data_IF_111736691795
#
_entry.id   IF_111736691795
#
_cell.length_a   1.000
_cell.length_b   1.000
_cell.length_c   1.000
_cell.angle_alpha   90.00
_cell.angle_beta   90.00
_cell.angle_gamma   90.00
#
_symmetry.space_group_name_H-M   'P 1'
#
loop_
_entity.id
_entity.type
_entity.pdbx_description
1 polymer ?
#
# COMPACT_ATOMS: atom_id res chain seq x y z
N UNK A 1 -3.11 -22.09 -23.50
CA UNK A 1 -3.19 -23.17 -22.57
C UNK A 1 -4.06 -22.60 -21.40
N UNK A 2 -4.59 -23.51 -20.51
CA UNK A 2 -4.84 -22.93 -19.61
C UNK A 2 -3.83 -22.19 -18.56
N UNK A 3 -4.02 -21.39 -17.69
CA UNK A 3 -2.99 -20.99 -17.04
C UNK A 3 -2.39 -22.21 -15.69
N UNK A 4 -0.91 -22.07 -15.72
CA UNK A 4 -0.64 -23.20 -14.93
C UNK A 4 -0.95 -22.79 -13.55
N UNK A 5 -0.96 -23.96 -12.41
CA UNK A 5 -1.24 -23.81 -10.92
C UNK A 5 -0.32 -23.51 -10.24
N UNK A 6 -1.20 -22.11 -9.14
CA UNK A 6 -0.17 -21.34 -8.69
C UNK A 6 0.50 -22.09 -7.34
N UNK A 7 1.74 -21.93 -7.42
CA UNK A 7 2.85 -22.33 -6.32
C UNK A 7 2.86 -21.02 -5.65
N UNK A 8 2.40 -21.07 -4.57
CA UNK A 8 2.36 -19.47 -3.73
C UNK A 8 4.24 -19.29 -2.77
N UNK A 9 3.98 -20.42 -2.57
CA UNK A 9 5.83 -20.77 -1.71
C UNK A 9 6.71 -20.44 -2.72
N UNK A 10 6.71 -20.93 -3.77
CA UNK A 10 7.47 -20.31 -5.21
C UNK A 10 7.87 -19.00 -5.56
N UNK A 11 6.63 -18.42 -5.79
CA UNK A 11 6.03 -17.21 -6.23
C UNK A 11 6.81 -16.08 -5.01
N UNK A 12 5.90 -16.20 -4.27
CA UNK A 12 6.19 -15.32 -2.84
C UNK A 12 7.37 -15.52 -2.43
N UNK A 13 8.12 -16.28 -2.27
CA UNK A 13 9.14 -16.52 -1.55
C UNK A 13 10.74 -15.86 -2.72
N UNK A 14 10.26 -15.39 -3.76
CA UNK A 14 11.24 -14.55 -4.76
C UNK A 14 11.46 -13.04 -4.33
N UNK A 15 12.37 -12.41 -3.64
CA UNK A 15 12.14 -11.38 -3.53
C UNK A 15 12.32 -10.11 -4.54
N UNK A 16 12.08 -9.22 -3.98
CA UNK A 16 11.47 -7.84 -5.24
C UNK A 16 13.04 -7.71 -5.58
N UNK A 17 13.08 -6.90 -7.19
CA UNK A 17 14.36 -6.24 -7.62
C UNK A 17 14.66 -5.48 -7.31
N UNK A 18 15.81 -4.54 -7.27
CA UNK A 18 16.31 -3.34 -6.87
C UNK A 18 15.43 -2.40 -7.86
N UNK A 19 14.91 -1.30 -7.16
CA UNK A 19 15.14 -0.01 -8.73
C UNK A 19 15.85 1.13 -8.48
N UNK A 20 16.25 1.20 -9.40
CA UNK A 20 17.65 2.22 -9.42
C UNK A 20 16.63 3.49 -9.95
N UNK A 21 16.99 4.40 -9.22
CA UNK A 21 16.20 5.68 -9.02
C UNK A 21 17.17 6.92 -9.81
N UNK A 22 16.52 7.28 -11.03
CA UNK A 22 17.71 8.76 -11.05
C UNK A 22 17.98 9.87 -10.59
N UNK A 23 16.88 10.20 -10.70
CA UNK A 23 16.70 11.41 -9.72
C UNK A 23 15.32 11.14 -8.69
N UNK A 24 15.26 11.59 -7.46
CA UNK A 24 14.27 11.54 -6.78
C UNK A 24 13.36 12.39 -7.35
N UNK A 25 11.95 12.12 -7.32
CA UNK A 25 11.05 12.66 -8.15
C UNK A 25 10.30 13.78 -7.20
N UNK A 26 10.32 14.98 -7.80
CA UNK A 26 9.94 15.81 -6.97
C UNK A 26 8.54 15.86 -5.82
N UNK A 27 9.05 16.10 -4.96
CA UNK A 27 7.66 16.13 -3.56
C UNK A 27 7.11 16.67 -4.18
N UNK A 28 5.74 15.85 -4.39
CA UNK A 28 4.25 16.31 -4.62
C UNK A 28 4.00 16.83 -2.96
N UNK A 29 3.92 17.96 -3.00
CA UNK A 29 4.01 19.20 -1.69
C UNK A 29 2.42 18.75 -0.51
N UNK A 30 3.14 18.81 0.97
CA UNK A 30 2.47 19.52 1.72
C UNK A 30 3.09 19.68 3.06
N UNK A 31 3.66 20.33 3.40
CA UNK A 31 4.36 20.68 4.65
C UNK A 31 3.73 19.67 5.63
N UNK A 32 4.49 19.88 7.03
CA UNK A 32 3.71 19.19 8.19
C UNK A 32 2.76 19.97 8.38
N UNK A 33 1.58 19.12 9.00
CA UNK A 33 -0.13 19.96 9.30
C UNK A 33 0.68 20.64 10.65
N UNK A 34 -0.04 21.93 10.54
CA UNK A 34 0.05 22.92 11.32
C UNK A 34 -0.65 22.63 12.78
N UNK A 35 -1.50 21.35 12.75
CA UNK A 35 -2.29 20.81 13.70
C UNK A 35 -2.43 19.76 13.67
N UNK A 36 -2.55 18.89 14.35
CA UNK A 36 -2.81 17.14 14.75
C UNK A 36 -3.67 17.11 15.81
N UNK A 37 -4.68 16.62 15.29
CA UNK A 37 -6.66 16.29 15.94
C UNK A 37 -6.44 14.77 15.98
N UNK A 38 -5.37 13.81 16.31
CA UNK A 38 -5.49 12.82 15.84
C UNK A 38 -5.62 12.40 17.34
N UNK A 39 -6.26 11.19 17.57
CA UNK A 39 -6.45 10.28 18.97
C UNK A 39 -5.59 9.32 19.65
N UNK A 40 -4.39 9.08 18.57
CA UNK A 40 -3.39 8.22 18.13
C UNK A 40 -2.38 8.88 19.75
N UNK A 41 -2.78 7.49 21.04
CA UNK A 41 -1.81 7.52 22.26
C UNK A 41 -0.47 6.91 22.49
N UNK A 42 0.09 6.27 21.24
CA UNK A 42 0.74 4.89 21.69
C UNK A 42 1.23 4.38 19.81
N UNK A 43 2.17 4.44 19.86
CA UNK A 43 2.83 3.00 18.88
C UNK A 43 3.45 2.50 19.11
N UNK A 44 3.74 1.24 18.75
CA UNK A 44 4.56 0.17 19.11
C UNK A 44 5.01 -0.47 17.72
N UNK A 45 6.56 -1.18 17.86
CA UNK A 45 6.30 -2.51 17.58
C UNK A 45 6.17 -3.88 16.99
N UNK A 46 5.61 -4.38 15.99
CA UNK A 46 4.96 -5.48 16.12
C UNK A 46 6.60 -6.34 16.28
N UNK A 47 6.82 -6.89 17.66
CA UNK A 47 7.73 -7.80 18.05
C UNK A 47 7.34 -9.49 17.38
N UNK A 48 9.15 -9.99 16.63
CA UNK A 48 8.33 -10.91 16.33
C UNK A 48 7.78 -11.51 15.42
N UNK A 49 7.64 -10.05 14.36
CA UNK A 49 6.64 -10.30 12.78
C UNK A 49 6.69 -11.01 12.06
N UNK A 50 8.20 -11.00 11.50
CA UNK A 50 9.09 -12.20 10.73
C UNK A 50 8.44 -13.40 11.38
N UNK A 51 8.68 -14.31 12.69
CA UNK A 51 8.26 -15.57 13.01
C UNK A 51 7.02 -15.75 12.85
N UNK A 52 6.07 -14.47 13.16
CA UNK A 52 4.40 -13.97 12.62
C UNK A 52 4.10 -14.76 11.22
N UNK A 53 4.49 -13.75 10.55
CA UNK A 53 4.70 -14.32 8.90
C UNK A 53 4.79 -15.89 8.49
N UNK A 54 6.21 -16.14 9.40
CA UNK A 54 6.47 -18.13 8.82
C UNK A 54 6.04 -18.43 9.39
N UNK A 55 5.11 -18.49 10.96
CA UNK A 55 4.15 -19.04 10.95
C UNK A 55 2.84 -19.21 10.25
N UNK A 56 2.74 -17.97 9.78
CA UNK A 56 1.54 -17.95 8.82
C UNK A 56 1.76 -18.93 7.55
N UNK A 57 2.72 -18.71 7.02
CA UNK A 57 3.46 -19.77 5.75
C UNK A 57 3.24 -21.17 6.06
N UNK A 58 3.76 -21.34 7.27
CA UNK A 58 3.47 -23.31 7.49
C UNK A 58 1.67 -23.31 7.59
N UNK A 59 0.72 -22.19 7.02
CA UNK A 59 -0.55 -22.73 7.11
C UNK A 59 -1.10 -22.96 5.66
N UNK A 60 0.02 -22.06 4.77
CA UNK A 60 -0.85 -21.58 3.19
C UNK A 60 -0.17 -23.14 2.24
N UNK A 61 -1.24 -22.87 2.10
CA UNK A 61 -1.18 -24.69 0.72
C UNK A 61 0.05 -24.76 0.48
N UNK A 62 0.80 -25.94 0.33
CA UNK A 62 2.46 -26.50 -0.03
C UNK A 62 1.84 -27.02 -1.56
N UNK A 63 1.01 -27.60 -1.99
CA UNK A 63 0.21 -27.62 -3.21
C UNK A 63 0.06 -26.44 -4.13
N UNK A 64 0.33 -26.51 -5.44
CA UNK A 64 -0.03 -25.59 -6.49
C UNK A 64 -1.57 -25.60 -6.89
N UNK A 65 -1.94 -24.13 -5.99
CA UNK A 65 -3.80 -24.34 -6.13
C UNK A 65 -4.36 -23.50 -7.49
N UNK A 66 -5.64 -24.20 -8.04
CA UNK A 66 -6.14 -23.50 -9.09
C UNK A 66 -6.30 -22.16 -9.50
N UNK A 67 -5.13 -21.67 -10.25
CA UNK A 67 -6.15 -20.05 -10.46
C UNK A 67 -7.27 -19.91 -10.91
N UNK A 68 -8.28 -18.65 -10.44
CA UNK A 68 -9.38 -17.97 -11.29
C UNK A 68 -9.00 -17.98 -12.85
N UNK A 69 -10.16 -18.61 -13.12
CA UNK A 69 -9.66 -18.33 -14.75
C UNK A 69 -9.66 -17.08 -15.24
N UNK A 70 -10.75 -15.75 -14.83
CA UNK A 70 -10.49 -14.62 -15.11
C UNK A 70 -9.79 -13.36 -14.14
N UNK A 71 -8.99 -13.71 -13.43
CA UNK A 71 -8.19 -13.29 -12.37
C UNK A 71 -6.61 -13.85 -12.69
N UNK A 72 -5.97 -13.81 -13.68
CA UNK A 72 -5.19 -13.94 -14.02
C UNK A 72 -3.90 -13.99 -13.34
N UNK A 73 -2.76 -14.67 -12.79
CA UNK A 73 -1.33 -14.38 -12.07
C UNK A 73 -0.34 -13.81 -12.90
N UNK A 74 -0.08 -12.57 -12.62
CA UNK A 74 1.27 -11.96 -13.35
C UNK A 74 2.34 -12.98 -13.42
N UNK A 75 2.75 -13.25 -15.17
CA UNK A 75 3.80 -13.53 -15.08
C UNK A 75 5.11 -12.81 -14.29
N UNK A 76 5.96 -13.38 -13.36
CA UNK A 76 6.68 -12.60 -12.92
C UNK A 76 7.98 -11.76 -14.20
N UNK A 77 8.49 -12.60 -15.42
CA UNK A 77 9.07 -11.98 -15.98
C UNK A 77 8.66 -11.46 -17.28
N UNK A 78 7.35 -11.12 -17.43
CA UNK A 78 7.27 -10.24 -17.82
C UNK A 78 6.52 -9.23 -16.61
N UNK A 79 6.19 -9.47 -15.98
CA UNK A 79 6.18 -7.94 -15.25
C UNK A 79 7.23 -7.53 -15.06
N UNK A 80 8.06 -8.32 -14.52
CA UNK A 80 10.03 -7.38 -13.91
C UNK A 80 10.10 -6.84 -15.78
N UNK A 81 9.92 -7.39 -17.12
CA UNK A 81 10.56 -5.91 -18.14
C UNK A 81 9.56 -5.32 -18.05
N UNK A 82 8.16 -5.19 -18.07
CA UNK A 82 7.11 -3.85 -17.56
C UNK A 82 7.35 -2.70 -16.18
N UNK A 83 8.53 -3.39 -15.34
CA UNK A 83 8.89 -2.33 -14.29
C UNK A 83 9.50 -1.33 -14.88
N UNK A 84 8.85 -0.50 -15.07
CA UNK A 84 10.66 1.52 -15.58
C UNK A 84 11.48 0.65 -14.53
N UNK A 85 13.23 0.87 -15.37
CA UNK A 85 14.21 1.07 -14.90
C UNK A 85 15.37 1.70 -15.46
N UNK A 86 15.57 2.95 -15.02
CA UNK A 86 15.47 3.56 -13.96
C UNK A 86 14.14 3.91 -13.51
N UNK A 87 13.64 3.91 -12.60
CA UNK A 87 12.18 5.39 -12.03
C UNK A 87 12.28 6.71 -12.22
N UNK A 88 11.53 7.13 -12.69
CA UNK A 88 11.19 8.71 -13.21
C UNK A 88 10.72 9.50 -12.86
N UNK A 89 9.63 8.85 -12.51
CA UNK A 89 8.63 9.44 -11.59
C UNK A 89 7.77 8.71 -10.47
N UNK A 90 6.93 9.30 -10.05
CA UNK A 90 5.69 8.85 -8.63
C UNK A 90 5.17 7.90 -9.55
N UNK A 91 4.39 8.08 -10.66
CA UNK A 91 3.63 7.42 -11.54
C UNK A 91 4.54 5.83 -12.03
N UNK A 92 6.14 5.47 -12.14
CA UNK A 92 6.78 4.64 -12.14
C UNK A 92 6.56 3.69 -10.91
N UNK A 93 7.41 4.29 -9.82
CA UNK A 93 6.99 3.50 -8.58
C UNK A 93 5.42 3.01 -8.37
N UNK A 94 4.52 3.35 -9.05
CA UNK A 94 2.79 3.02 -8.79
C UNK A 94 3.18 1.93 -9.70
N UNK A 95 3.64 1.99 -10.68
CA UNK A 95 3.30 0.89 -11.98
C UNK A 95 3.85 -0.32 -11.16
N UNK A 96 5.55 0.31 -11.08
CA UNK A 96 5.89 -0.93 -10.04
C UNK A 96 4.77 -1.79 -9.07
N UNK A 97 4.89 -1.11 -8.13
CA UNK A 97 3.59 -2.04 -7.21
C UNK A 97 2.28 -2.75 -8.24
N UNK A 98 1.74 -1.80 -8.78
CA UNK A 98 0.63 -2.68 -9.22
C UNK A 98 0.85 -4.16 -10.74
N UNK A 99 2.22 -3.52 -10.96
CA UNK A 99 2.29 -5.16 -11.48
C UNK A 99 2.49 -6.12 -10.82
N UNK A 100 3.73 -6.18 -9.83
CA UNK A 100 4.23 -6.84 -9.14
C UNK A 100 3.31 -7.46 -7.93
N UNK A 101 3.86 -6.70 -6.31
CA UNK A 101 3.40 -7.01 -5.24
C UNK A 101 2.22 -7.02 -5.22
N UNK A 102 1.45 -6.36 -5.54
CA UNK A 102 -0.46 -5.87 -5.59
C UNK A 102 -1.05 -7.03 -6.18
N UNK A 103 -0.30 -7.10 -7.69
CA UNK A 103 -1.51 -8.10 -8.45
C UNK A 103 -0.94 -9.26 -8.33
N UNK A 104 -0.30 -9.79 -7.78
CA UNK A 104 0.00 -11.33 -6.92
C UNK A 104 -0.62 -11.41 -5.77
N UNK A 105 -1.05 -10.80 -5.25
CA UNK A 105 -1.38 -10.76 -3.87
C UNK A 105 -2.88 -10.87 -4.23
N UNK A 106 -2.98 -9.99 -5.07
CA UNK A 106 -4.93 -9.75 -5.84
C UNK A 106 -5.40 -11.40 -6.31
N UNK A 107 -4.44 -11.63 -6.89
CA UNK A 107 -4.73 -13.14 -7.72
C UNK A 107 -4.51 -14.01 -6.67
N UNK A 108 -3.88 -14.31 -5.83
CA UNK A 108 -3.91 -15.29 -5.03
C UNK A 108 -4.97 -14.95 -4.02
N UNK A 109 -5.16 -14.20 -3.36
CA UNK A 109 -6.51 -13.85 -2.66
C UNK A 109 -7.48 -14.27 -3.30
N UNK A 110 -8.14 -14.07 -4.41
CA UNK A 110 -9.29 -14.49 -5.13
C UNK A 110 -9.10 -15.40 -5.52
N UNK A 111 -7.84 -16.40 -6.00
CA UNK A 111 -7.74 -17.60 -6.16
C UNK A 111 -8.14 -18.63 -5.29
N UNK A 112 -8.10 -18.27 -3.52
CA UNK A 112 -7.85 -18.76 -2.56
C UNK A 112 -9.10 -18.99 -1.66
N UNK A 113 -9.97 -17.59 -2.14
CA UNK A 113 -11.69 -17.36 -1.96
C UNK A 113 -12.53 -17.65 -3.23
N UNK A 114 -12.07 -18.29 -4.05
CA UNK A 114 -12.57 -18.92 -5.44
C UNK A 114 -13.84 -19.73 -5.03
N UNK A 115 -15.09 -19.27 -5.49
CA UNK A 115 -15.88 -20.97 -5.67
C UNK A 115 -16.05 -21.91 -6.60
N UNK A 116 -15.94 -23.00 -6.12
CA UNK A 116 -15.66 -24.12 -7.02
C UNK A 116 -16.23 -24.00 -8.24
N UNK A 117 -17.20 -23.81 -8.15
CA UNK A 117 -18.18 -23.81 -9.51
C UNK A 117 -17.80 -22.84 -10.38
N UNK A 118 -16.93 -21.60 -9.84
CA UNK A 118 -16.49 -21.03 -11.21
C UNK A 118 -14.78 -21.42 -11.71
N UNK A 119 -14.20 -22.21 -10.71
CA UNK A 119 -13.06 -22.87 -11.28
C UNK A 119 -13.55 -24.25 -12.36
N UNK A 120 -14.38 -24.33 -12.35
CA UNK A 120 -15.21 -25.64 -12.92
C UNK A 120 -15.10 -25.11 -14.48
N UNK A 121 -14.40 -24.46 -15.29
CA UNK A 121 -14.60 -23.89 -16.59
C UNK A 121 -14.34 -25.12 -17.29
N UNK A 122 -15.89 -25.28 -18.34
CA UNK A 122 -16.11 -26.62 -19.04
C UNK A 122 -14.81 -26.32 -20.59
N UNK A 123 -14.95 -27.24 -21.07
CA UNK A 123 -13.63 -27.24 -22.20
C UNK A 123 -14.00 -25.85 -22.75
N UNK A 124 -15.33 -25.42 -23.01
CA UNK A 124 -15.51 -24.04 -24.14
C UNK A 124 -15.42 -22.55 -23.43
N UNK A 125 -14.98 -22.51 -22.07
CA UNK A 125 -14.72 -21.96 -20.91
C UNK A 125 -13.24 -21.81 -21.22
N UNK A 126 -12.78 -22.88 -21.23
CA UNK A 126 -11.25 -22.82 -21.44
C UNK A 126 -10.67 -21.63 -22.34
N UNK A 127 -11.10 -22.16 -23.35
CA UNK A 127 -10.86 -22.01 -25.02
C UNK A 127 -10.93 -20.38 -25.24
N UNK A 128 -11.98 -19.79 -24.48
CA UNK A 128 -11.87 -18.80 -24.01
C UNK A 128 -11.52 -17.48 -23.96
N UNK A 129 -10.74 -17.82 -22.41
CA UNK A 129 -9.84 -17.55 -21.84
C UNK A 129 -8.50 -17.73 -22.02
N UNK A 130 -8.25 -18.62 -22.49
CA UNK A 130 -6.83 -18.89 -23.68
C UNK A 130 -6.50 -17.72 -24.50
N UNK A 131 -7.59 -17.77 -25.42
CA UNK A 131 -7.40 -16.95 -26.59
C UNK A 131 -6.52 -15.21 -26.05
N UNK A 132 -7.54 -14.81 -24.71
CA UNK A 132 -7.27 -13.43 -23.98
C UNK A 132 -5.64 -13.46 -23.35
N UNK A 133 -4.61 -14.20 -23.69
CA UNK A 133 -3.25 -14.35 -23.54
C UNK A 133 -2.16 -14.87 -22.88
N UNK A 134 -2.38 -15.91 -24.02
CA UNK A 134 -1.13 -17.23 -23.30
C UNK A 134 -0.54 -17.25 -24.93
N UNK A 135 -0.91 -16.89 -26.18
CA UNK A 135 -0.49 -17.48 -27.76
C UNK A 135 -0.35 -15.97 -28.45
N UNK A 136 -0.55 -14.58 -27.76
CA UNK A 136 0.06 -13.92 -28.54
C UNK A 136 1.66 -13.13 -28.64
N UNK A 137 2.79 -13.11 -29.62
CA UNK A 137 4.10 -12.38 -29.54
C UNK A 137 2.83 -11.58 -30.33
N UNK A 138 3.19 -9.83 -29.23
CA UNK A 138 3.11 -8.66 -30.03
C UNK A 138 1.58 -7.97 -30.91
N UNK A 139 0.64 -8.32 -30.63
CA UNK A 139 -0.56 -8.16 -31.25
C UNK A 139 -1.48 -7.62 -30.48
N UNK A 140 -1.97 -6.34 -30.82
CA UNK A 140 -3.33 -4.86 -30.42
C UNK A 140 -4.13 -5.64 -29.26
N UNK A 141 -4.11 -5.06 -28.29
CA UNK A 141 -5.36 -4.88 -27.42
C UNK A 141 -6.99 -5.47 -27.93
N UNK A 142 -7.15 -7.06 -27.78
CA UNK A 142 -8.70 -7.19 -28.07
C UNK A 142 -8.85 -6.98 -26.88
N UNK A 143 -10.80 -6.59 -26.94
CA UNK A 143 -11.50 -6.94 -25.79
C UNK A 143 -11.51 -7.75 -25.09
N UNK A 144 -10.97 -7.82 -23.72
CA UNK A 144 -10.88 -8.75 -23.13
C UNK A 144 -12.52 -9.51 -23.08
N UNK A 145 -13.19 -10.47 -23.22
CA UNK A 145 -14.66 -10.71 -23.62
C UNK A 145 -14.72 -10.87 -21.35
N UNK A 146 -16.32 -10.23 -21.47
CA UNK A 146 -16.46 -9.70 -19.57
C UNK A 146 -16.83 -11.30 -19.95
N UNK A 147 -16.27 -11.51 -18.73
CA UNK A 147 -16.53 -13.20 -18.21
C UNK A 147 -17.88 -12.57 -17.13
N UNK A 148 -18.75 -13.49 -17.51
CA UNK A 148 -20.09 -13.53 -16.68
C UNK A 148 -19.82 -13.83 -15.48
N UNK A 149 -20.43 -12.49 -14.09
CA UNK A 149 -20.05 -12.33 -12.80
C UNK A 149 -20.60 -13.33 -12.43
N UNK A 150 -19.21 -14.49 -12.31
CA UNK A 150 -19.30 -15.78 -11.30
C UNK A 150 -19.76 -15.36 -9.80
N UNK A 151 -19.37 -16.50 -8.81
CA UNK A 151 -20.24 -16.12 -7.94
C UNK A 151 -19.05 -15.72 -6.90
N UNK A 152 -17.45 -15.71 -7.70
CA UNK A 152 -16.15 -15.90 -7.18
C UNK A 152 -16.03 -13.71 -7.10
N UNK A 153 -16.25 -12.86 -5.47
CA UNK A 153 -15.57 -11.74 -6.18
C UNK A 153 -14.05 -11.48 -6.14
N UNK A 154 -13.66 -10.78 -6.93
CA UNK A 154 -12.13 -10.72 -6.84
C UNK A 154 -11.61 -9.73 -5.81
N UNK A 155 -10.54 -10.04 -5.13
CA UNK A 155 -9.61 -8.96 -4.66
C UNK A 155 -8.47 -8.09 -5.68
N UNK A 156 -8.90 -6.65 -5.34
CA UNK A 156 -8.29 -6.40 -6.24
C UNK A 156 -7.35 -4.77 -5.44
N UNK A 157 -6.04 -4.37 -5.97
CA UNK A 157 -5.64 -3.27 -5.22
C UNK A 157 -5.88 -1.81 -6.23
N UNK A 158 -6.67 -1.32 -5.58
CA UNK A 158 -7.28 -0.02 -6.59
C UNK A 158 -6.27 1.27 -6.31
N UNK A 159 -5.86 1.50 -7.39
CA UNK A 159 -5.17 3.00 -7.17
C UNK A 159 -5.97 4.23 -6.81
N UNK A 160 -5.49 5.02 -6.13
CA UNK A 160 -6.49 6.30 -5.82
C UNK A 160 -5.22 7.23 -5.30
N UNK A 161 -5.33 8.85 -6.04
CA UNK A 161 -4.87 10.06 -5.45
C UNK A 161 -4.83 10.12 -4.10
N UNK A 162 -4.25 9.97 -3.02
CA UNK A 162 -4.28 10.58 -1.65
C UNK A 162 -4.98 12.30 -1.53
N UNK A 163 -6.01 12.45 -0.88
CA UNK A 163 -6.11 13.85 -0.54
C UNK A 163 -5.09 14.66 -0.11
N UNK A 164 -3.96 13.91 0.88
CA UNK A 164 -2.60 14.16 0.95
C UNK A 164 -1.34 14.33 0.04
N UNK A 165 -1.98 14.02 -1.48
CA UNK A 165 -1.08 14.14 -2.53
C UNK A 165 -0.33 12.96 -2.70
N UNK A 166 0.14 12.04 -1.78
CA UNK A 166 0.63 11.00 -2.44
C UNK A 166 -0.40 9.68 -2.97
N UNK A 167 0.38 8.81 -3.72
CA UNK A 167 -0.33 7.57 -4.07
C UNK A 167 -0.72 6.86 -3.04
N UNK A 168 -2.15 6.12 -2.83
CA UNK A 168 -2.41 5.15 -2.22
C UNK A 168 -2.77 3.82 -3.29
N UNK A 169 -2.84 2.06 -2.56
CA UNK A 169 -3.47 1.61 -3.28
C UNK A 169 -4.76 0.67 -2.28
N UNK A 170 -5.63 0.79 -2.59
CA UNK A 170 -6.65 0.10 -1.67
C UNK A 170 -6.90 -0.95 -1.75
N UNK A 171 -6.89 -2.14 -1.18
CA UNK A 171 -7.46 -3.59 -1.34
C UNK A 171 -8.89 -3.26 -0.98
N UNK A 172 -9.70 -4.15 -2.06
CA UNK A 172 -11.02 -3.64 -1.82
C UNK A 172 -11.64 -5.30 -2.92
N UNK A 173 -13.08 -5.58 -2.35
CA UNK A 173 -13.24 -6.88 -2.82
C UNK A 173 -14.31 -6.05 -4.20
N UNK A 174 -14.44 -6.94 -4.93
CA UNK A 174 -15.38 -6.27 -6.09
C UNK A 174 -16.83 -6.73 -5.77
N UNK A 175 -17.46 -5.22 -5.94
CA UNK A 175 -19.05 -5.04 -5.99
C UNK A 175 -18.92 -4.54 -4.22
N UNK A 176 -17.78 -3.94 -3.08
CA UNK A 176 -17.93 -3.45 -1.91
C UNK A 176 -16.83 -2.30 -2.24
N UNK A 177 -17.48 -1.55 -1.44
CA UNK A 177 -17.10 -0.36 -1.12
C UNK A 177 -15.76 0.18 0.07
N UNK A 178 -15.69 -1.11 0.83
CA UNK A 178 -15.35 -1.52 1.63
C UNK A 178 -13.60 -1.65 1.66
N UNK A 179 -12.54 -0.63 2.31
CA UNK A 179 -11.38 -0.60 2.50
C UNK A 179 -10.55 -1.75 3.07
N UNK A 180 -10.29 -2.76 2.87
CA UNK A 180 -9.72 -3.72 3.71
C UNK A 180 -7.91 -2.98 4.78
N UNK A 181 -7.53 -2.92 3.33
CA UNK A 181 -5.78 -2.62 3.49
C UNK A 181 -5.73 -1.28 2.72
N UNK A 182 -4.59 0.13 3.14
CA UNK A 182 -4.09 0.75 2.75
C UNK A 182 -2.77 0.66 2.75
N UNK A 183 -1.79 0.51 1.44
CA UNK A 183 -1.02 0.90 0.64
C UNK A 183 -0.33 1.86 0.54
N UNK A 184 0.52 2.90 0.95
CA UNK A 184 0.48 3.97 0.90
C UNK A 184 2.44 4.07 0.40
N UNK A 185 2.94 4.63 -0.87
CA UNK A 185 3.96 5.13 -1.54
C UNK A 185 4.27 5.97 -0.96
N UNK A 186 5.98 6.42 -0.77
CA UNK A 186 6.44 7.47 -0.58
C UNK A 186 7.81 7.68 -1.46
N UNK A 187 8.42 9.10 -1.37
CA UNK A 187 9.18 8.75 -2.40
C UNK A 187 10.36 8.32 -1.42
N UNK A 188 11.42 7.92 -2.18
CA UNK A 188 12.54 6.86 -1.61
C UNK A 188 13.82 8.22 -0.69
N UNK A 189 13.59 9.51 -1.22
CA UNK A 189 13.63 10.91 -0.63
C UNK A 189 13.22 11.59 0.56
N UNK A 190 12.15 10.66 0.87
CA UNK A 190 11.18 11.42 1.64
C UNK A 190 11.75 10.72 2.69
N UNK A 191 12.44 9.68 3.38
CA UNK A 191 12.93 9.24 4.37
C UNK A 191 14.60 8.73 4.29
N UNK A 192 15.23 9.64 5.50
CA UNK A 192 16.62 8.71 5.32
C UNK A 192 16.49 7.79 6.46
N UNK A 193 17.27 6.90 6.30
CA UNK A 193 17.61 5.68 7.47
C UNK A 193 16.70 6.04 8.86
N UNK A 194 17.89 7.17 9.34
CA UNK A 194 17.05 7.92 10.98
C UNK A 194 15.55 8.20 10.62
N UNK A 195 14.92 8.64 9.58
CA UNK A 195 13.45 8.62 9.18
C UNK A 195 12.63 7.53 9.48
N UNK A 196 12.99 6.40 8.84
CA UNK A 196 12.34 4.92 9.18
C UNK A 196 12.99 4.30 10.36
N UNK A 197 13.97 4.70 10.86
CA UNK A 197 14.49 3.97 12.43
C UNK A 197 13.24 4.92 13.38
N UNK A 198 12.96 6.07 13.16
CA UNK A 198 12.66 7.33 13.46
C UNK A 198 10.50 6.63 13.49
N UNK A 199 10.36 6.35 12.48
CA UNK A 199 9.18 5.73 12.27
C UNK A 199 8.92 4.31 13.04
N UNK A 200 9.72 3.25 13.33
CA UNK A 200 9.62 2.30 13.90
C UNK A 200 9.93 2.72 15.40
N UNK A 201 9.86 3.57 16.13
CA UNK A 201 9.84 3.62 17.29
C UNK A 201 8.67 3.53 18.22
N UNK A 202 9.17 2.41 19.60
CA UNK A 202 7.82 2.60 20.66
C UNK A 202 7.59 3.74 21.43
N UNK A 203 6.78 3.88 21.90
CA UNK A 203 6.55 4.51 22.83
C UNK A 203 5.02 5.96 22.90
N UNK A 204 4.59 6.67 23.72
CA UNK A 204 3.62 8.06 23.71
C UNK A 204 3.98 8.74 22.39
N UNK A 205 2.58 8.49 21.74
CA UNK A 205 2.70 9.34 20.66
C UNK A 205 2.86 10.93 20.34
N UNK A 206 3.71 11.81 20.52
CA UNK A 206 3.75 12.82 20.10
C UNK A 206 3.66 13.32 18.81
N UNK A 207 2.81 14.37 18.27
CA UNK A 207 3.36 15.18 17.08
C UNK A 207 4.23 16.42 16.80
N UNK A 208 4.84 15.72 16.26
CA UNK A 208 5.84 17.33 16.11
C UNK A 208 5.95 17.14 14.78
N UNK A 209 5.72 18.81 13.75
CA UNK A 209 5.75 19.07 12.81
C UNK A 209 7.51 18.81 12.20
N UNK A 210 7.96 19.50 12.94
CA UNK A 210 9.77 19.29 12.39
C UNK A 210 10.00 17.12 12.21
N UNK A 211 9.46 16.54 12.93
CA UNK A 211 9.48 15.29 12.33
C UNK A 211 9.15 14.80 10.90
N UNK A 212 9.60 14.38 9.87
CA UNK A 212 8.97 13.91 9.23
C UNK A 212 8.11 12.26 9.39
N UNK A 213 8.83 11.17 10.29
CA UNK A 213 7.75 10.31 10.70
C UNK A 213 6.47 10.94 11.13
N UNK A 214 6.49 11.72 12.21
CA UNK A 214 5.46 12.01 12.90
C UNK A 214 4.20 12.70 11.66
N UNK A 215 5.01 13.48 10.44
CA UNK A 215 4.20 13.84 9.60
C UNK A 215 3.58 12.01 9.07
N UNK A 216 4.38 11.14 8.72
CA UNK A 216 3.81 10.39 8.13
C UNK A 216 2.84 9.68 8.70
N UNK A 217 3.32 9.04 9.68
CA UNK A 217 2.44 8.50 11.42
C UNK A 217 0.81 9.49 11.19
N UNK A 218 1.27 10.48 10.35
CA UNK A 218 0.03 11.28 11.24
C UNK A 218 -1.26 11.06 9.56
N UNK A 219 -0.39 10.69 8.88
CA UNK A 219 -1.16 10.19 7.24
C UNK A 219 -1.58 9.19 6.94
N UNK A 220 -0.81 8.21 7.83
CA UNK A 220 -1.07 6.60 8.18
C UNK A 220 -2.54 6.31 8.71
N UNK A 221 -2.53 7.37 9.97
CA UNK A 221 -3.53 7.17 10.81
C UNK A 221 -4.39 8.20 10.23
N UNK A 222 -4.36 8.58 9.62
CA UNK A 222 -5.84 9.91 8.74
C UNK A 222 -6.35 8.93 7.84
N UNK A 223 -5.50 8.43 6.75
CA UNK A 223 -5.70 7.41 6.30
C UNK A 223 -6.55 5.85 6.10
N UNK A 224 -6.46 5.39 7.06
CA UNK A 224 -7.03 4.67 8.43
C UNK A 224 -8.48 4.99 8.68
N UNK A 225 -8.16 5.96 9.13
CA UNK A 225 -9.37 6.97 9.65
C UNK A 225 -10.47 6.75 8.93
N UNK A 226 -10.35 7.87 7.76
CA UNK A 226 -10.76 8.03 7.04
C UNK A 226 -11.40 6.81 5.75
N UNK A 227 -10.70 5.98 5.71
CA UNK A 227 -11.10 4.44 4.72
C UNK A 227 -11.95 3.74 5.43
N UNK A 228 -12.28 3.75 6.60
CA UNK A 228 -12.29 2.79 7.79
C UNK A 228 -11.75 1.65 7.79
N UNK A 229 -10.72 1.24 7.67
CA UNK A 229 -9.98 0.82 8.14
C UNK A 229 -9.01 0.32 9.05
N UNK A 230 -8.04 -0.86 9.37
CA UNK A 230 -6.87 -0.69 10.25
C UNK A 230 -5.77 -0.82 10.13
N UNK A 231 -5.81 -1.63 8.70
CA UNK A 231 -4.34 -1.73 8.31
C UNK A 231 -3.68 -0.65 7.07
N UNK A 232 -2.38 -1.03 7.32
CA UNK A 232 -2.07 -0.25 6.45
C UNK A 232 -0.68 -0.80 5.87
N UNK A 233 0.37 -0.36 4.81
CA UNK A 233 1.37 -0.32 5.08
C UNK A 233 1.84 1.06 4.16
N UNK A 234 3.67 1.40 4.20
CA UNK A 234 4.28 2.28 3.96
C UNK A 234 5.75 1.65 3.10
N UNK A 235 5.63 2.25 2.01
CA UNK A 235 7.07 1.70 1.38
C UNK A 235 7.27 2.89 0.07
N UNK A 236 8.57 3.09 0.10
CA UNK A 236 9.32 3.35 -1.39
C UNK A 236 9.30 2.47 -2.41
N UNK A 237 9.58 1.49 -2.25
CA UNK A 237 9.80 -0.07 -2.85
C UNK A 237 10.58 -0.65 -2.24
N UNK A 238 12.14 0.19 -1.81
CA UNK A 238 13.41 -0.28 -1.28
C UNK A 238 13.00 -1.11 0.01
N UNK A 239 12.63 -0.23 0.90
CA UNK A 239 12.12 -0.10 2.29
C UNK A 239 10.49 -0.32 2.30
N UNK A 240 10.16 -1.22 3.14
CA UNK A 240 8.50 -1.33 3.91
C UNK A 240 8.31 -1.98 5.28
N UNK A 241 7.34 -1.27 5.63
CA UNK A 241 6.26 -1.31 6.93
C UNK A 241 5.24 -1.48 6.76
N UNK A 242 4.97 -2.71 7.37
CA UNK A 242 3.03 -3.48 7.83
C UNK A 242 2.43 -3.02 9.08
N UNK A 243 1.73 -2.08 9.08
CA UNK A 243 1.52 -1.52 10.47
C UNK A 243 -0.28 -1.70 10.46
N UNK A 244 -0.77 -1.31 11.90
CA UNK A 244 -2.22 -1.37 12.60
C UNK A 244 -2.87 -0.64 13.13
N UNK A 245 -3.53 -0.12 12.92
CA UNK A 245 -4.23 0.60 14.43
C UNK A 245 -5.39 0.06 15.05
N UNK A 246 -5.68 -0.18 16.38
CA UNK A 246 -6.68 -0.92 16.93
C UNK A 246 -7.99 0.00 16.55
N UNK A 247 -9.18 -1.25 16.83
CA UNK A 247 -10.65 -0.84 16.62
C UNK A 247 -10.62 0.87 17.13
N UNK A 248 -10.45 1.09 17.81
CA UNK A 248 -10.70 2.88 18.35
C UNK A 248 -9.46 3.70 17.90
N UNK A 249 -8.32 3.52 17.13
CA UNK A 249 -7.34 4.12 16.26
C UNK A 249 -6.52 5.14 17.51
N UNK A 250 -6.96 4.59 18.49
CA UNK A 250 -5.82 5.31 19.73
C UNK A 250 -4.39 4.87 20.00
N UNK A 251 -4.07 3.81 19.21
CA UNK A 251 -3.17 2.62 19.28
C UNK A 251 -2.33 2.15 18.15
N UNK A 252 -1.07 2.56 17.81
CA UNK A 252 -0.59 1.93 16.14
C UNK A 252 0.38 0.70 16.49
N UNK A 253 0.48 0.00 15.31
CA UNK A 253 1.52 -0.95 15.26
C UNK A 253 1.80 -1.28 14.42
N UNK A 254 3.74 -1.48 14.17
CA UNK A 254 3.97 -1.26 12.92
C UNK A 254 5.21 -2.51 13.19
N UNK A 255 5.15 -3.11 11.84
CA UNK A 255 6.36 -3.78 11.75
C UNK A 255 7.96 -3.03 11.84
N UNK A 256 9.17 -3.87 12.05
CA UNK A 256 10.57 -3.37 11.62
C UNK A 256 10.24 -2.94 10.11
N UNK A 257 11.13 -2.52 9.81
CA UNK A 257 11.94 -1.57 8.22
C UNK A 257 12.20 -3.32 7.61
N UNK A 258 11.14 -3.46 6.65
CA UNK A 258 11.87 -4.61 5.67
C UNK A 258 12.83 -4.48 4.38
N UNK A 259 13.69 -4.49 4.31
CA UNK A 259 14.67 -4.06 2.85
C UNK A 259 13.66 -5.19 1.71
N UNK A 260 13.77 -4.46 1.07
CA UNK A 260 13.00 -4.96 -0.32
C UNK A 260 13.49 -6.41 -1.39
N UNK A 261 14.75 -6.39 -0.31
CA UNK A 261 15.46 -8.45 -0.92
C UNK A 261 15.27 -8.74 0.29
N UNK A 262 15.37 -8.59 1.11
CA UNK A 262 15.00 -9.71 2.77
C UNK A 262 14.29 -11.00 1.94
N UNK A 263 15.02 -12.52 2.22
CA UNK A 263 14.78 -13.37 1.85
C UNK A 263 13.67 -14.52 2.59
N UNK A 264 13.57 -14.14 4.23
CA UNK A 264 12.80 -15.14 4.60
C UNK A 264 12.43 -13.98 6.13
N UNK A 265 11.25 -13.76 5.55
CA UNK A 265 10.13 -13.65 5.06
C UNK A 265 10.34 -12.75 4.00
N UNK A 266 10.05 -13.27 2.49
CA UNK A 266 10.58 -12.16 1.27
C UNK A 266 9.52 -10.67 1.73
N UNK A 267 9.12 -9.93 1.27
CA UNK A 267 8.11 -8.44 0.89
C UNK A 267 6.69 -9.68 0.04
N UNK A 268 6.74 -10.21 -0.39
CA UNK A 268 5.39 -10.95 -1.44
C UNK A 268 5.12 -11.64 0.06
N UNK A 269 5.63 -12.02 0.93
CA UNK A 269 5.19 -13.34 1.63
C UNK A 269 5.00 -12.20 2.60
N UNK A 270 5.31 -11.08 3.65
CA UNK A 270 5.08 -10.13 4.24
C UNK A 270 3.49 -9.66 3.93
N UNK A 271 3.55 -9.09 3.05
CA UNK A 271 2.45 -8.46 1.89
C UNK A 271 1.46 -9.28 2.27
N UNK A 272 1.59 -10.94 1.44
CA UNK A 272 0.22 -11.70 1.68
C UNK A 272 -0.28 -11.89 3.02
N UNK A 273 0.62 -12.07 3.89
CA UNK A 273 0.56 -12.14 5.78
C UNK A 273 -0.49 -11.20 5.46
N UNK A 274 -0.53 -10.22 5.32
CA UNK A 274 -0.97 -8.74 5.88
C UNK A 274 -2.00 -8.59 5.22
N UNK A 275 -2.29 -8.73 4.13
CA UNK A 275 -3.94 -8.64 3.13
C UNK A 275 -4.48 -9.93 3.86
N UNK A 276 -4.24 -10.97 3.87
CA UNK A 276 -4.99 -11.90 4.65
C UNK A 276 -5.25 -11.63 5.89
N UNK A 277 -4.49 -10.93 6.96
CA UNK A 277 -4.84 -10.78 8.28
C UNK A 277 -5.87 -9.22 8.58
N UNK A 278 -6.07 -8.41 6.93
CA UNK A 278 -7.05 -7.29 7.01
C UNK A 278 -8.28 -7.89 5.94
N UNK A 279 -8.02 -9.03 5.89
CA UNK A 279 -9.83 -9.53 5.69
C UNK A 279 -9.92 -10.42 5.85
N UNK A 280 -9.77 -10.70 7.94
CA UNK A 280 -10.02 -11.63 9.23
C UNK A 280 -9.82 -12.57 8.53
N UNK A 281 -8.91 -13.09 7.70
CA UNK A 281 -8.59 -14.57 7.71
C UNK A 281 -7.97 -15.36 9.10
N UNK A 282 -7.93 -17.01 9.27
CA UNK A 282 -7.47 -17.21 10.79
C UNK A 282 -6.25 -17.11 10.33
N UNK A 283 -5.63 -17.29 11.40
CA UNK A 283 -4.03 -17.26 11.76
C UNK A 283 -3.70 -16.24 11.26
N UNK A 284 -4.43 -14.83 11.43
CA UNK A 284 -4.39 -13.24 11.43
C UNK A 284 -3.33 -12.96 12.41
N UNK A 285 -2.65 -11.49 12.37
CA UNK A 285 -2.14 -10.69 13.30
C UNK A 285 -3.38 -10.62 13.99
N UNK A 286 -2.89 -10.62 15.35
CA UNK A 286 -4.05 -10.06 16.89
C UNK A 286 -3.06 -9.03 17.22
N UNK A 287 -3.46 -7.82 17.51
CA UNK A 287 -2.35 -6.51 18.39
C UNK A 287 -2.87 -7.03 19.40
N UNK A 288 -1.75 -7.45 20.51
CA UNK A 288 -1.44 -7.71 22.14
C UNK A 288 -1.90 -5.88 22.37
N UNK A 289 -2.72 -6.25 23.63
CA UNK A 289 -3.35 -4.69 24.26
C UNK A 289 -1.56 -4.54 25.58
N UNK A 290 -1.19 -3.65 25.20
CA UNK A 290 -0.04 -3.02 25.86
C UNK A 290 -0.28 -1.82 26.58
N UNK A 291 0.07 -1.25 27.35
CA UNK A 291 0.23 0.06 28.13
C UNK A 291 1.57 0.35 27.97
N UNK A 292 1.53 2.12 27.54
CA UNK A 292 2.58 2.78 26.56
C UNK A 292 2.70 3.77 27.46
N UNK A 293 1.83 4.28 28.46
CA UNK A 293 2.12 5.43 29.38
C UNK A 293 3.37 5.46 30.14
N UNK A 294 4.41 3.89 30.34
CA UNK A 294 5.61 4.08 30.80
C UNK A 294 6.60 3.97 30.10
N UNK A 295 6.51 4.10 28.53
CA UNK A 295 7.40 4.28 27.58
C UNK A 295 8.01 5.90 27.30
N UNK A 296 9.14 5.57 26.83
CA UNK A 296 9.51 7.38 26.49
C UNK A 296 8.54 7.51 25.29
N UNK A 297 8.76 9.02 25.52
CA UNK A 297 8.09 10.21 24.44
C UNK A 297 9.00 9.79 22.88
N UNK A 298 7.96 9.28 21.64
CA UNK A 298 8.86 9.25 20.49
C UNK A 298 9.37 9.86 19.73
N UNK A 299 9.17 11.22 19.88
CA UNK A 299 10.01 12.04 19.55
C UNK A 299 10.48 12.92 20.45
N UNK A 300 11.77 13.37 20.63
CA UNK A 300 12.39 14.03 21.01
C UNK A 300 12.17 16.03 21.04
N UNK A 301 12.26 16.61 21.43
CA UNK A 301 12.35 18.33 21.70
C UNK A 301 13.33 19.22 20.58
N UNK A 302 14.33 18.19 20.24
CA UNK A 302 14.97 18.39 19.25
C UNK A 302 15.58 17.25 18.19
N UNK A 303 14.46 17.44 17.28
CA UNK A 303 14.65 16.88 15.68
C UNK A 303 15.73 17.40 15.11
N UNK A 304 16.54 17.53 15.56
CA UNK A 304 17.92 18.36 15.17
C UNK A 304 18.28 18.05 13.50
N UNK A 305 17.94 19.27 12.67
CA UNK A 305 18.05 19.12 10.98
C UNK A 305 16.90 18.28 10.51
N UNK A 306 15.93 19.08 10.19
CA UNK A 306 15.49 18.59 8.84
C UNK A 306 13.71 19.27 8.70
N UNK A 307 13.89 20.41 8.86
CA UNK A 307 12.69 21.16 7.80
C UNK A 307 13.63 22.46 6.93
N UNK A 308 14.04 22.73 5.52
CA UNK A 308 14.28 23.67 5.01
C UNK A 308 13.37 24.35 4.43
N UNK A 309 12.70 24.64 5.99
CA UNK A 309 11.88 26.14 5.97
C UNK A 309 12.53 26.87 4.74
N UNK A 310 11.97 26.95 3.66
CA UNK A 310 12.31 28.00 2.63
C UNK A 310 11.31 29.52 3.45
N UNK A 311 12.29 29.82 4.49
CA UNK A 311 11.90 30.98 4.87
C UNK A 311 12.93 32.15 4.32
N UNK A 312 12.29 32.91 3.66
CA UNK A 312 12.76 34.31 2.95
C UNK A 312 12.12 34.46 1.49
N UNK A 313 11.83 35.01 1.19
CA UNK A 313 11.54 36.69 0.80
C UNK A 313 9.79 36.68 0.62
N UNK A 314 9.33 38.46 1.46
CA UNK A 314 7.53 38.18 0.86
C UNK A 314 8.12 38.74 -0.71
N UNK A 315 6.52 37.88 -1.07
CA UNK A 315 6.48 37.94 -2.50
C UNK A 315 6.00 39.79 -3.14
N UNK A 316 7.01 40.23 -3.93
CA UNK A 316 6.50 41.14 -4.38
C UNK A 316 4.76 41.10 -4.85
N UNK A 317 4.24 42.79 -4.97
CA UNK A 317 2.42 42.84 -5.03
C UNK A 317 2.45 41.79 -6.27
N UNK A 318 1.58 41.35 -6.11
CA UNK A 318 0.71 40.46 -7.10
C UNK A 318 0.47 41.19 -8.61
N UNK A 319 0.58 40.58 -9.88
CA UNK A 319 0.03 41.26 -11.01
C UNK A 319 -0.86 40.19 -11.43
N UNK A 320 -2.18 40.91 -11.48
CA UNK A 320 -3.82 40.87 -11.47
C UNK A 320 -3.82 40.14 -13.11
N UNK A 321 -2.89 40.33 -14.01
CA UNK A 321 -3.25 39.81 -15.77
C UNK A 321 -2.75 38.71 -15.77
N UNK A 322 -1.53 38.10 -14.54
CA UNK A 322 -1.01 36.77 -14.98
C UNK A 322 -2.02 35.77 -14.83
N UNK A 323 -2.71 34.91 -15.86
CA UNK A 323 -3.47 33.70 -15.88
C UNK A 323 -2.68 32.46 -14.86
N UNK A 324 -3.55 32.05 -13.79
CA UNK A 324 -2.52 31.13 -12.93
C UNK A 324 -2.43 29.68 -13.82
N UNK A 325 -1.46 29.04 -13.58
CA UNK A 325 -1.11 27.73 -13.80
C UNK A 325 -1.58 27.10 -12.77
N UNK A 326 -2.64 26.49 -13.10
CA UNK A 326 -3.06 25.39 -11.57
C UNK A 326 -2.33 24.75 -10.78
N UNK A 327 -1.96 25.07 -9.69
CA UNK A 327 -1.25 24.23 -8.81
C UNK A 327 -2.19 22.95 -8.11
N UNK A 328 -1.60 22.50 -7.18
CA UNK A 328 -2.66 21.11 -6.59
C UNK A 328 -2.59 21.84 -4.94
N UNK A 329 -2.05 23.24 -4.83
CA UNK A 329 -2.51 23.65 -3.41
C UNK A 329 -4.24 24.83 -3.71
N UNK A 330 -4.74 24.66 -4.62
CA UNK A 330 -5.88 25.54 -5.16
C UNK A 330 -7.10 24.62 -4.84
N UNK A 331 -6.65 23.69 -3.96
CA UNK A 331 -8.01 22.68 -3.46
C UNK A 331 -7.87 23.40 -2.19
N UNK A 332 -8.72 24.12 -1.67
CA UNK A 332 -8.73 24.74 -0.68
C UNK A 332 -9.98 23.78 0.29
N UNK A 333 -10.15 23.87 1.23
CA UNK A 333 -11.18 22.51 2.19
C UNK A 333 -12.76 23.33 1.98
N UNK A 334 -12.73 24.03 1.20
CA UNK A 334 -14.05 25.15 0.91
C UNK A 334 -14.86 24.32 0.09
N UNK A 335 -14.80 23.14 -0.47
CA UNK A 335 -15.65 22.41 -1.59
C UNK A 335 -16.27 21.27 -1.27
N UNK A 336 -15.91 21.10 0.39
CA UNK A 336 -17.14 20.12 1.08
C UNK A 336 -17.95 20.55 2.30
N UNK A 337 -18.47 22.05 2.33
CA UNK A 337 -19.40 22.14 2.90
C UNK A 337 -20.55 22.91 1.93
N UNK A 338 -21.44 21.92 1.60
CA UNK A 338 -22.59 22.45 0.63
C UNK A 338 -23.88 22.05 1.80
N UNK A 339 -24.74 23.28 2.01
CA UNK A 339 -26.31 23.28 2.73
C UNK A 339 -26.28 22.70 3.68
N UNK A 340 -26.29 23.66 5.17
CA UNK A 340 -27.06 23.75 6.31
C UNK A 340 -27.89 24.78 5.80
N UNK A 341 -28.69 24.88 4.99
CA UNK A 341 -29.82 26.27 4.93
C UNK A 341 -30.83 26.55 6.18
N UNK A 342 -30.72 26.87 6.83
CA UNK A 342 -31.32 27.43 7.75
C UNK A 342 -31.72 29.20 7.35
N UNK A 343 -33.23 29.33 6.79
CA UNK A 343 -34.46 29.78 6.45
C UNK A 343 -35.47 29.61 6.15
#
# INVERSE_FOLDING_TARGET
MPQPPLDLHKYFGTPLPALREQYPPGTGGTGPRASWDGSLKGVQEIEGFEDEVKKFWKTVPTEPITPHPAYKYPKIAQALTQIPNPLRSPSDLQKCLSTLPLAAVSSALTALDADESDLNVGPQGAQALDRAGYESDGGEELEVPKVEDGKTKAWTFKYNKSPMGSGEFYLMQQGSDEVKLVVRTINSSAFTSADWEEYTVNGPYRYDTRSKASWYWSRSWGAAKRLGCQYYVLTDWQRWTFGYFNKDRTHGWTSHVLPFNTEDPTIGQALFFWARSAIGAENAFVPPQKDVSGLPELFPANPSRRISHSGGKPSAPKNERKVKAANESDIEESDAEGADGEA
#
